data_IF_800703429705
#
_entry.id   IF_800703429705
#
_cell.length_a   1.000
_cell.length_b   1.000
_cell.length_c   1.000
_cell.angle_alpha   90.00
_cell.angle_beta   90.00
_cell.angle_gamma   90.00
#
_symmetry.space_group_name_H-M   'P 1'
#
loop_
_entity.id
_entity.type
_entity.pdbx_description
1 polymer ?
#
# COMPACT_ATOMS: atom_id res chain seq x y z
N UNK A 1 2.53 0.35 6.30
CA UNK A 1 3.77 0.94 5.84
C UNK A 1 4.38 -0.40 6.88
N UNK A 2 4.45 0.45 7.97
CA UNK A 2 5.27 -0.04 9.38
C UNK A 2 4.67 -1.76 9.89
N UNK A 3 3.08 -1.87 9.70
CA UNK A 3 2.33 -3.25 9.60
C UNK A 3 2.84 -4.08 8.74
N UNK A 4 3.20 -3.28 7.45
CA UNK A 4 3.69 -4.37 6.12
C UNK A 4 4.91 -4.83 6.63
N UNK A 5 5.99 -4.03 7.13
CA UNK A 5 7.16 -4.49 7.46
C UNK A 5 7.46 -5.82 8.64
N UNK A 6 6.30 -5.31 9.79
CA UNK A 6 6.04 -6.25 10.71
C UNK A 6 5.68 -7.74 10.16
N UNK A 7 4.70 -8.13 9.81
CA UNK A 7 4.51 -8.49 8.96
C UNK A 7 4.56 -9.82 7.83
N UNK A 8 5.50 -8.96 7.22
CA UNK A 8 6.31 -9.58 6.12
C UNK A 8 7.08 -10.99 5.95
N UNK A 9 7.95 -10.84 7.67
CA UNK A 9 8.29 -12.19 7.93
C UNK A 9 6.97 -13.60 7.73
N UNK A 10 6.38 -13.22 8.61
CA UNK A 10 5.34 -14.04 8.89
C UNK A 10 4.27 -14.32 7.41
N UNK A 11 4.06 -13.08 7.16
CA UNK A 11 3.58 -13.32 5.49
C UNK A 11 4.46 -14.63 4.32
N UNK A 12 5.67 -14.52 4.38
CA UNK A 12 6.68 -15.08 3.44
C UNK A 12 6.89 -16.10 3.90
N UNK A 13 6.95 -16.87 5.30
CA UNK A 13 7.18 -17.72 5.90
C UNK A 13 5.80 -18.46 5.77
N UNK A 14 4.51 -18.07 5.49
CA UNK A 14 2.84 -19.03 5.12
C UNK A 14 3.24 -19.10 3.84
N UNK A 15 4.54 -18.87 2.64
CA UNK A 15 4.11 -19.49 1.71
C UNK A 15 2.95 -18.21 0.60
N UNK A 16 1.82 -18.11 1.30
CA UNK A 16 0.66 -17.60 0.78
C UNK A 16 0.03 -16.54 1.28
N UNK A 17 1.02 -15.29 1.43
CA UNK A 17 0.53 -13.87 2.40
C UNK A 17 -0.03 -13.36 1.69
N UNK A 18 -0.99 -12.16 2.13
CA UNK A 18 -1.25 -10.99 0.94
C UNK A 18 -1.51 -10.05 1.98
N UNK A 19 -1.60 -8.78 0.97
CA UNK A 19 -1.40 -7.24 2.15
C UNK A 19 -2.38 -6.72 0.99
N UNK A 20 -3.51 -6.15 1.52
CA UNK A 20 -4.78 -5.32 1.11
C UNK A 20 -4.51 -4.00 1.17
N UNK A 21 -3.90 -3.03 1.04
CA UNK A 21 -4.12 -1.45 1.28
C UNK A 21 -5.62 -0.90 0.63
N UNK A 22 -5.77 0.06 1.41
CA UNK A 22 -7.57 0.70 1.12
C UNK A 22 -7.21 1.60 0.88
N UNK A 23 -6.90 2.13 -0.43
CA UNK A 23 -7.40 3.07 -0.93
C UNK A 23 -8.31 4.30 -0.91
N UNK A 24 -8.17 5.36 -2.45
CA UNK A 24 -9.61 6.03 -2.23
C UNK A 24 -9.48 6.50 -3.94
N UNK A 25 -10.41 6.82 -4.53
CA UNK A 25 -10.36 7.43 -5.92
C UNK A 25 -9.87 8.70 -5.75
N UNK A 26 -9.93 10.08 -4.59
CA UNK A 26 -9.09 10.46 -4.54
C UNK A 26 -7.44 10.48 -4.61
N UNK A 27 -7.22 9.39 -4.41
CA UNK A 27 -5.75 9.12 -5.14
C UNK A 27 -5.23 9.02 -6.15
N UNK A 28 -6.02 9.10 -6.95
CA UNK A 28 -6.18 8.86 -8.59
C UNK A 28 -6.11 9.85 -9.47
N UNK A 29 -7.33 10.68 -8.76
CA UNK A 29 -7.53 11.87 -9.68
C UNK A 29 -7.98 13.37 -8.93
N UNK A 30 -8.43 14.25 -8.91
CA UNK A 30 -8.10 15.07 -7.93
C UNK A 30 -9.69 15.93 -7.76
N UNK A 31 -10.05 15.83 -6.84
CA UNK A 31 -11.58 16.36 -6.34
C UNK A 31 -11.84 17.61 -5.82
N UNK A 32 -12.54 18.44 -5.84
CA UNK A 32 -12.98 19.37 -4.97
C UNK A 32 -11.95 19.78 -3.85
N UNK A 33 -12.10 18.74 -2.96
CA UNK A 33 -11.79 18.85 -1.57
C UNK A 33 -10.90 18.07 -1.26
N UNK A 34 -10.02 18.12 0.63
CA UNK A 34 -9.77 16.76 0.64
C UNK A 34 -8.15 16.41 0.32
N UNK A 35 -7.88 17.76 0.15
CA UNK A 35 -6.39 17.84 -0.47
C UNK A 35 -5.56 16.88 0.37
N UNK A 36 -5.06 17.04 1.45
CA UNK A 36 -4.29 16.04 2.69
C UNK A 36 -4.55 14.75 2.76
N UNK A 37 -6.00 14.33 2.70
CA UNK A 37 -6.44 13.08 1.99
C UNK A 37 -6.40 12.48 1.12
N UNK A 38 -6.47 13.28 -0.19
CA UNK A 38 -5.97 12.81 -1.25
C UNK A 38 -4.30 12.90 -1.91
N UNK A 39 -3.76 13.33 -0.95
CA UNK A 39 -2.32 13.09 -1.21
C UNK A 39 -2.25 11.87 0.00
N UNK A 40 -2.15 11.61 0.80
CA UNK A 40 -2.56 10.60 1.84
C UNK A 40 -2.83 9.42 1.17
N UNK A 41 -3.88 9.34 0.13
CA UNK A 41 -4.52 7.98 -0.07
C UNK A 41 -3.57 7.71 -1.41
N UNK A 42 -3.13 8.61 -2.15
CA UNK A 42 -2.29 9.05 -3.45
C UNK A 42 -0.57 8.02 -2.78
N UNK A 43 -0.49 8.21 -1.28
CA UNK A 43 0.64 7.78 -1.12
C UNK A 43 0.79 6.11 -0.67
N UNK A 44 -0.48 5.89 -0.19
CA UNK A 44 -0.81 4.12 -0.20
C UNK A 44 -0.96 3.71 -1.39
N UNK A 45 -1.46 4.23 -2.95
CA UNK A 45 -1.10 3.77 -3.87
C UNK A 45 0.60 3.21 -4.57
N UNK A 46 1.25 4.38 -3.93
CA UNK A 46 2.70 4.27 -4.15
C UNK A 46 3.42 3.58 -3.45
N UNK A 47 2.80 3.55 -1.92
CA UNK A 47 3.48 2.56 -1.46
C UNK A 47 3.29 1.05 -1.58
N UNK A 48 2.11 0.75 -1.63
CA UNK A 48 1.55 -0.76 -2.55
C UNK A 48 2.66 -0.92 -3.67
N UNK A 49 2.49 -0.55 -4.37
CA UNK A 49 3.14 -0.25 -5.80
C UNK A 49 4.86 -1.21 -5.22
N UNK A 50 5.62 0.11 -4.53
CA UNK A 50 7.21 -0.04 -4.10
C UNK A 50 7.23 -1.37 -3.72
N UNK A 51 6.47 -1.48 -2.56
CA UNK A 51 6.07 -2.87 -1.73
C UNK A 51 6.28 -4.44 -2.19
N UNK A 52 5.01 -4.16 -3.43
CA UNK A 52 5.05 -5.01 -4.49
C UNK A 52 6.05 -5.34 -5.44
N UNK A 53 7.16 -4.07 -5.77
CA UNK A 53 7.94 -4.78 -6.62
C UNK A 53 9.27 -4.96 -5.56
N UNK A 54 9.74 -4.42 -4.47
CA UNK A 54 10.55 -4.72 -3.33
C UNK A 54 10.50 -5.97 -3.32
N UNK A 55 9.32 -6.97 -2.92
CA UNK A 55 9.04 -8.34 -2.49
C UNK A 55 8.43 -9.14 -3.64
N UNK A 56 8.65 -9.02 -4.67
CA UNK A 56 8.43 -9.77 -6.15
C UNK A 56 8.67 -10.96 -6.03
N UNK A 57 9.93 -11.58 -5.84
CA UNK A 57 10.96 -12.59 -5.75
C UNK A 57 10.63 -13.34 -4.29
N UNK A 58 10.06 -13.01 -3.26
CA UNK A 58 9.94 -13.73 -2.52
C UNK A 58 8.33 -15.02 -2.43
#
# INVERSE_FOLDING_TARGET
YHLSQLSHPLLKASGKGSIVFISSVAGVVAIPSGTIYAAGKGAINQITKNLACEWASD
#
